data_IF_741741406065
#
_entry.id   IF_741741406065
#
_cell.length_a   1.000
_cell.length_b   1.000
_cell.length_c   1.000
_cell.angle_alpha   90.00
_cell.angle_beta   90.00
_cell.angle_gamma   90.00
#
_symmetry.space_group_name_H-M   'P 1'
#
loop_
_entity.id
_entity.type
_entity.pdbx_description
1 polymer ?
#
# COMPACT_ATOMS: atom_id res chain seq x y z
N UNK A 1 -6.97 -17.61 -52.65
CA UNK A 1 -6.59 -15.88 -52.01
C UNK A 1 -6.27 -16.71 -50.60
N UNK A 2 -5.28 -15.90 -50.23
CA UNK A 2 -5.01 -16.10 -49.35
C UNK A 2 -5.02 -15.21 -48.20
N UNK A 3 -5.64 -15.05 -47.29
CA UNK A 3 -5.87 -13.84 -46.13
C UNK A 3 -4.91 -13.74 -45.33
N UNK A 4 -3.96 -12.62 -45.41
CA UNK A 4 -2.97 -12.83 -44.66
C UNK A 4 -3.44 -11.68 -43.34
N UNK A 5 -3.60 -12.63 -42.56
CA UNK A 5 -4.16 -12.08 -41.19
C UNK A 5 -3.24 -10.70 -40.00
N UNK A 6 -2.78 -9.30 -40.86
CA UNK A 6 -1.99 -8.77 -39.99
C UNK A 6 -2.47 -9.14 -38.79
N UNK A 7 -1.38 -9.62 -37.86
CA UNK A 7 -1.58 -9.52 -36.58
C UNK A 7 -0.75 -8.16 -36.49
N UNK A 8 -1.36 -6.60 -35.86
CA UNK A 8 -1.25 -5.64 -35.54
C UNK A 8 -0.35 -6.07 -34.42
N UNK A 9 0.41 -6.19 -34.23
CA UNK A 9 1.69 -6.29 -33.01
C UNK A 9 1.43 -4.93 -31.84
N UNK A 10 0.67 -4.63 -31.26
CA UNK A 10 -0.41 -3.94 -30.26
C UNK A 10 1.59 -3.08 -29.54
N UNK A 11 1.78 -2.25 -30.27
CA UNK A 11 3.16 -0.98 -30.18
C UNK A 11 2.69 -0.28 -29.08
N UNK A 12 2.19 -0.22 -28.23
CA UNK A 12 1.32 0.82 -27.23
C UNK A 12 1.69 0.53 -25.83
N UNK A 13 2.56 -0.71 -25.58
CA UNK A 13 2.94 -0.72 -24.02
C UNK A 13 4.57 -0.67 -24.20
N UNK A 14 5.44 0.43 -24.24
CA UNK A 14 6.64 0.16 -24.06
C UNK A 14 7.29 0.65 -22.49
N UNK A 15 6.27 1.12 -22.13
CA UNK A 15 6.76 1.55 -20.37
C UNK A 15 5.33 1.57 -19.38
N UNK A 16 5.93 0.90 -18.29
CA UNK A 16 4.81 0.73 -17.97
C UNK A 16 4.95 2.01 -16.36
N UNK A 17 3.66 2.57 -16.15
CA UNK A 17 3.74 3.39 -14.70
C UNK A 17 2.94 2.92 -13.44
N UNK A 18 4.17 2.97 -12.61
CA UNK A 18 3.57 2.36 -11.38
C UNK A 18 3.81 3.79 -10.14
N UNK A 19 2.89 3.04 -9.51
CA UNK A 19 2.91 4.11 -8.04
C UNK A 19 2.44 3.09 -6.45
N UNK A 20 2.14 4.06 -5.59
CA UNK A 20 1.82 3.17 -4.43
C UNK A 20 1.87 4.38 -3.22
N UNK A 21 1.26 3.94 -2.36
CA UNK A 21 0.92 4.66 -0.68
C UNK A 21 2.04 5.48 -0.89
N UNK A 22 2.49 6.48 -0.64
CA UNK A 22 3.84 7.29 -0.68
C UNK A 22 4.04 7.44 0.98
N UNK A 23 3.09 7.27 1.84
CA UNK A 23 3.31 7.04 3.70
C UNK A 23 3.48 5.90 4.22
N UNK A 24 4.11 4.66 3.49
CA UNK A 24 3.93 3.40 3.65
C UNK A 24 5.49 2.81 3.71
N UNK A 25 6.48 3.22 4.66
CA UNK A 25 7.56 2.69 4.90
C UNK A 25 7.76 1.69 5.60
N UNK A 26 8.48 0.54 5.98
CA UNK A 26 9.71 0.56 4.58
C UNK A 26 9.10 0.45 3.10
N UNK A 27 7.88 0.02 3.01
CA UNK A 27 7.13 -0.73 1.63
C UNK A 27 7.63 0.32 0.45
N UNK A 28 6.90 1.41 1.19
CA UNK A 28 7.11 2.55 -0.52
C UNK A 28 7.08 3.57 0.39
N UNK A 29 7.76 5.09 0.03
CA UNK A 29 7.42 6.20 0.52
C UNK A 29 8.57 7.21 -0.27
N UNK A 30 7.67 8.64 -0.57
CA UNK A 30 8.26 9.45 -1.02
C UNK A 30 10.16 9.73 -0.68
N UNK A 31 10.52 9.58 -2.10
CA UNK A 31 12.30 10.23 -2.01
C UNK A 31 12.49 11.51 -0.79
N UNK A 32 13.15 11.86 -0.40
CA UNK A 32 13.76 12.85 -0.31
C UNK A 32 14.61 13.83 -0.63
N UNK A 33 15.30 13.12 -1.66
CA UNK A 33 16.09 13.80 -2.47
C UNK A 33 15.42 13.83 -3.94
N UNK A 34 14.24 13.36 -4.25
CA UNK A 34 13.58 13.19 -5.79
C UNK A 34 12.11 13.30 -5.12
N UNK A 35 11.50 14.32 -5.22
CA UNK A 35 10.04 14.70 -4.49
C UNK A 35 9.11 14.06 -5.86
N UNK A 36 9.38 13.75 -6.89
CA UNK A 36 8.88 13.05 -7.88
C UNK A 36 8.87 11.38 -8.10
N UNK A 37 9.74 11.06 -7.18
CA UNK A 37 10.29 9.37 -7.36
C UNK A 37 9.62 8.69 -5.84
N UNK A 38 9.24 7.28 -5.94
CA UNK A 38 8.75 6.68 -4.79
C UNK A 38 9.99 5.59 -4.84
N UNK A 39 10.42 5.35 -3.67
CA UNK A 39 11.69 4.46 -2.98
C UNK A 39 10.98 3.27 -2.27
N UNK A 40 11.38 2.43 -1.94
CA UNK A 40 11.33 1.45 -0.59
C UNK A 40 11.47 0.03 -1.60
N UNK A 41 11.07 -0.59 -0.29
CA UNK A 41 11.34 -2.22 -0.75
C UNK A 41 9.59 -2.54 -2.16
N UNK A 42 9.11 -2.21 -2.19
CA UNK A 42 7.98 -2.28 -3.22
C UNK A 42 8.68 -1.64 -4.41
N UNK A 43 9.37 -0.41 -4.05
CA UNK A 43 9.93 0.47 -5.81
C UNK A 43 11.03 -0.74 -5.80
N UNK A 44 12.03 -1.13 -5.54
CA UNK A 44 13.42 -1.98 -5.58
C UNK A 44 12.73 -3.36 -6.27
N UNK A 45 11.34 -3.88 -5.57
CA UNK A 45 10.48 -5.10 -6.52
C UNK A 45 9.98 -5.03 -7.54
N UNK A 46 9.65 -4.02 -7.59
CA UNK A 46 9.36 -3.33 -9.23
C UNK A 46 10.10 -3.03 -10.29
N UNK A 47 11.17 -2.79 -10.16
CA UNK A 47 12.81 -2.97 -10.98
C UNK A 47 13.29 -4.09 -10.70
N UNK A 48 13.30 -5.45 -10.39
CA UNK A 48 13.33 -6.16 -10.60
C UNK A 48 11.99 -7.08 -11.17
N UNK A 49 11.29 -6.97 -11.08
CA UNK A 49 9.65 -7.28 -12.16
C UNK A 49 9.86 -6.68 -13.73
N UNK A 50 10.14 -5.67 -13.25
CA UNK A 50 10.53 -4.62 -14.60
C UNK A 50 11.62 -5.53 -15.69
N UNK A 51 12.40 -6.04 -14.87
CA UNK A 51 13.91 -6.85 -15.65
C UNK A 51 13.21 -8.25 -16.19
N UNK A 52 12.72 -8.39 -15.08
CA UNK A 52 11.92 -10.05 -15.18
C UNK A 52 10.35 -10.44 -17.05
N UNK A 53 9.75 -8.85 -16.38
CA UNK A 53 8.91 -9.28 -17.63
C UNK A 53 9.77 -8.38 -19.04
N UNK A 54 10.96 -7.59 -18.80
CA UNK A 54 11.70 -7.16 -19.95
C UNK A 54 10.75 -6.04 -20.78
N UNK A 55 10.23 -4.94 -19.99
CA UNK A 55 8.98 -3.79 -20.05
C UNK A 55 9.61 -2.31 -19.23
N UNK A 56 10.28 -1.73 -19.15
CA UNK A 56 10.39 -0.39 -18.22
C UNK A 56 9.03 -0.40 -17.49
N UNK A 57 9.44 -0.06 -16.03
CA UNK A 57 8.70 0.26 -15.44
C UNK A 57 9.26 1.55 -14.27
N UNK A 58 8.47 2.88 -14.54
CA UNK A 58 8.66 4.21 -14.26
C UNK A 58 7.39 4.00 -12.76
N UNK A 59 8.34 4.42 -11.91
CA UNK A 59 7.60 4.59 -10.40
C UNK A 59 7.76 5.84 -10.12
N UNK A 60 6.59 6.49 -9.96
CA UNK A 60 6.07 7.91 -9.71
C UNK A 60 5.51 8.06 -8.65
N UNK A 61 5.88 9.65 -7.54
CA UNK A 61 4.92 9.91 -6.85
C UNK A 61 3.82 10.76 -7.30
N UNK A 62 2.74 10.43 -7.04
CA UNK A 62 1.48 11.18 -8.09
C UNK A 62 0.46 12.00 -7.33
N UNK A 63 0.78 11.78 -5.51
CA UNK A 63 -0.14 12.51 -4.90
C UNK A 63 -0.52 11.48 -3.75
N UNK A 64 -0.95 11.53 -2.49
CA UNK A 64 -1.66 10.80 -1.34
C UNK A 64 -2.44 9.65 -1.81
N UNK A 65 -2.37 8.75 -1.12
CA UNK A 65 -2.87 7.58 -1.43
C UNK A 65 -4.58 7.37 -2.16
N UNK A 66 -5.25 7.90 -1.42
CA UNK A 66 -6.87 8.77 -2.09
C UNK A 66 -6.48 9.09 -3.59
N UNK A 67 -5.49 9.80 -4.18
CA UNK A 67 -5.42 10.36 -5.38
C UNK A 67 -4.73 9.13 -6.25
N UNK A 68 -3.58 8.57 -5.35
CA UNK A 68 -3.25 6.75 -6.32
C UNK A 68 -4.22 6.33 -6.75
N UNK A 69 -5.54 5.58 -5.86
CA UNK A 69 -6.40 4.90 -6.22
C UNK A 69 -7.41 5.58 -7.39
N UNK A 70 -7.69 6.56 -7.57
CA UNK A 70 -8.49 7.32 -8.53
C UNK A 70 -7.72 7.41 -9.56
N UNK A 71 -6.35 7.79 -9.88
CA UNK A 71 -5.76 7.17 -11.23
C UNK A 71 -5.38 6.09 -11.38
N UNK A 72 -5.39 5.03 -10.65
CA UNK A 72 -5.32 3.51 -11.04
C UNK A 72 -6.57 3.58 -11.95
N UNK A 73 -7.94 3.96 -11.20
CA UNK A 73 -9.32 3.48 -11.93
C UNK A 73 -9.68 4.28 -13.04
N UNK A 74 -8.84 5.60 -13.04
CA UNK A 74 -8.77 6.36 -14.58
C UNK A 74 -7.92 5.52 -15.75
N UNK A 75 -7.06 4.76 -15.56
CA UNK A 75 -6.09 4.16 -16.08
C UNK A 75 -4.89 5.11 -16.62
N UNK A 76 -4.78 6.44 -15.91
CA UNK A 76 -3.84 7.31 -15.79
C UNK A 76 -2.35 6.59 -15.12
N UNK A 77 -2.50 5.74 -14.44
CA UNK A 77 -1.56 4.29 -13.72
C UNK A 77 -1.92 2.89 -14.09
N UNK A 78 -0.91 2.52 -14.76
CA UNK A 78 -0.76 1.59 -14.95
C UNK A 78 -0.90 0.35 -13.72
N UNK A 79 0.29 0.49 -12.46
CA UNK A 79 0.70 -0.86 -11.42
C UNK A 79 0.64 0.28 -10.20
N UNK A 80 0.19 -0.34 -9.37
CA UNK A 80 0.24 0.22 -8.15
C UNK A 80 0.83 -1.10 -7.17
N UNK A 81 1.83 -0.46 -6.50
CA UNK A 81 3.06 -1.54 -6.04
C UNK A 81 2.53 -1.96 -4.50
N UNK A 82 1.50 -2.65 -4.44
CA UNK A 82 1.04 -2.40 -2.99
C UNK A 82 -0.42 -2.40 -2.88
N UNK A 83 -1.66 -3.43 -2.66
CA UNK A 83 -2.88 -3.15 -2.42
C UNK A 83 -3.36 -4.34 -1.83
N UNK A 84 -4.16 -4.13 -0.87
CA UNK A 84 -4.97 -4.84 -0.13
C UNK A 84 -5.98 -5.82 -1.21
N UNK A 85 -6.70 -6.81 -1.00
CA UNK A 85 -7.91 -7.53 -1.87
C UNK A 85 -9.12 -6.77 -1.28
N UNK A 86 -10.27 -6.51 -1.91
CA UNK A 86 -11.36 -6.07 -1.74
C UNK A 86 -12.36 -6.18 -2.93
N UNK A 87 -13.49 -6.52 -2.63
CA UNK A 87 -14.27 -6.25 -3.95
C UNK A 87 -14.72 -4.81 -4.21
N UNK A 88 -14.71 -3.84 -3.94
CA UNK A 88 -14.82 -2.39 -4.89
C UNK A 88 -13.46 -2.09 -5.97
N UNK A 89 -12.17 -2.69 -5.28
CA UNK A 89 -11.02 -2.76 -5.94
C UNK A 89 -10.61 -3.69 -6.87
N UNK A 90 -11.45 -4.50 -6.78
CA UNK A 90 -11.86 -5.82 -8.02
C UNK A 90 -12.60 -4.63 -9.35
N UNK A 91 -13.29 -4.04 -8.70
CA UNK A 91 -14.43 -3.31 -9.77
C UNK A 91 -13.13 -2.98 -11.21
N UNK A 92 -11.97 -2.11 -10.51
CA UNK A 92 -11.01 -1.46 -11.51
C UNK A 92 -9.04 -1.94 -11.69
N UNK A 93 -9.21 -3.17 -10.93
CA UNK A 93 -8.07 -3.85 -10.65
C UNK A 93 -7.95 -4.95 -11.23
N UNK A 94 -6.87 -5.90 -11.87
CA UNK A 94 -6.40 -7.29 -11.97
C UNK A 94 -5.20 -7.36 -10.80
N UNK A 95 -5.39 -8.37 -9.50
CA UNK A 95 -4.73 -8.76 -8.75
C UNK A 95 -3.69 -9.95 -8.80
N UNK A 96 -2.40 -9.74 -8.65
CA UNK A 96 -1.65 -10.59 -9.12
C UNK A 96 -0.90 -11.92 -8.24
N UNK A 97 -1.22 -12.52 -7.98
CA UNK A 97 -0.74 -14.00 -6.86
C UNK A 97 0.50 -14.33 -7.18
N UNK A 98 1.55 -14.69 -6.22
CA UNK A 98 1.33 -14.49 -4.98
C UNK A 98 1.04 -13.36 -4.31
N UNK A 99 0.67 -13.11 -3.12
CA UNK A 99 0.94 -11.76 -2.69
C UNK A 99 2.75 -11.13 -2.18
N UNK A 100 3.22 -10.29 -2.40
CA UNK A 100 4.37 -9.97 -1.79
C UNK A 100 4.75 -10.20 -0.66
N UNK A 101 3.62 -9.42 0.28
CA UNK A 101 3.77 -9.61 1.63
C UNK A 101 2.42 -9.56 2.61
N UNK A 102 2.21 -10.23 4.10
CA UNK A 102 1.01 -10.03 4.56
C UNK A 102 2.19 -8.66 5.79
N UNK A 103 0.85 -7.80 5.74
CA UNK A 103 1.14 -6.70 6.53
C UNK A 103 -0.35 -6.85 7.62
N UNK A 104 -0.31 -6.20 9.45
CA UNK A 104 -1.22 -6.82 10.47
C UNK A 104 -1.17 -5.13 10.76
N UNK A 105 -2.61 -4.86 10.48
CA UNK A 105 -3.18 -3.52 10.98
C UNK A 105 -3.50 -3.61 12.41
N UNK A 106 -3.06 -3.04 13.30
CA UNK A 106 -3.34 -2.61 14.66
C UNK A 106 -3.96 -1.51 15.39
N UNK A 107 -4.50 -1.68 16.61
CA UNK A 107 -5.12 -0.15 16.79
C UNK A 107 -3.49 0.88 17.72
N UNK A 108 -3.23 1.46 17.72
CA UNK A 108 -2.64 2.85 17.94
C UNK A 108 -3.15 3.42 18.74
N UNK A 109 -2.63 3.62 20.44
CA UNK A 109 -3.27 4.66 21.54
C UNK A 109 -2.35 4.85 22.29
N UNK A 110 -2.47 6.03 22.51
CA UNK A 110 -1.34 6.65 23.97
C UNK A 110 -1.27 5.66 25.37
N UNK A 111 0.21 5.68 25.66
CA UNK A 111 0.39 4.94 26.82
C UNK A 111 0.04 5.00 27.85
N UNK A 112 -0.85 6.10 28.30
CA UNK A 112 -1.52 6.62 29.41
C UNK A 112 -2.73 6.44 29.08
N UNK A 113 -3.30 5.96 28.38
CA UNK A 113 -4.61 5.77 27.76
C UNK A 113 -5.38 4.35 28.21
N UNK A 114 -6.22 3.66 28.72
CA UNK A 114 -6.56 2.37 29.14
C UNK A 114 -7.76 1.87 28.36
N UNK A 115 -7.44 1.47 26.79
CA UNK A 115 -8.30 1.02 25.83
C UNK A 115 -7.92 -0.36 25.99
N UNK A 116 -9.56 -1.07 26.49
CA UNK A 116 -10.06 -2.52 26.55
C UNK A 116 -10.17 -2.68 25.37
N UNK A 117 -9.15 -3.77 24.64
CA UNK A 117 -9.19 -4.21 23.35
C UNK A 117 -9.42 -5.81 23.32
N UNK A 118 -10.36 -6.21 23.24
CA UNK A 118 -10.17 -7.73 22.86
C UNK A 118 -10.84 -8.05 21.36
N UNK A 119 -11.71 -7.38 21.03
CA UNK A 119 -12.52 -7.39 19.48
C UNK A 119 -12.75 -6.34 19.18
N UNK A 120 -13.60 -6.08 18.07
CA UNK A 120 -13.84 -4.94 17.17
C UNK A 120 -15.13 -4.06 18.06
N UNK A 121 -16.11 -4.95 18.47
CA UNK A 121 -17.34 -4.31 19.40
C UNK A 121 -16.75 -3.68 20.88
N UNK A 122 -15.37 -3.28 21.21
CA UNK A 122 -14.99 -2.61 22.54
C UNK A 122 -14.51 -1.56 21.39
N UNK A 123 -14.13 -1.18 20.44
CA UNK A 123 -14.32 0.25 19.92
C UNK A 123 -15.16 1.11 20.08
N UNK A 124 -16.62 0.40 20.07
CA UNK A 124 -17.78 1.10 20.05
C UNK A 124 -17.64 2.31 20.85
N UNK A 125 -18.18 3.38 20.66
CA UNK A 125 -18.53 4.46 21.71
C UNK A 125 -16.99 5.40 21.93
N UNK A 126 -16.18 5.09 21.22
CA UNK A 126 -14.77 5.25 21.14
C UNK A 126 -15.00 6.56 19.88
N UNK A 127 -13.62 7.20 19.87
CA UNK A 127 -13.43 8.49 18.51
C UNK A 127 -12.27 7.78 17.68
N UNK A 128 -12.58 7.08 17.18
CA UNK A 128 -11.36 6.39 16.13
C UNK A 128 -10.78 7.25 14.97
N UNK A 129 -9.57 7.44 14.33
CA UNK A 129 -9.17 7.95 13.32
C UNK A 129 -8.15 7.14 12.55
N UNK A 130 -8.37 7.21 11.61
CA UNK A 130 -7.61 6.97 9.85
C UNK A 130 -7.12 7.24 9.09
N UNK A 131 -6.51 7.38 7.78
CA UNK A 131 -6.53 7.73 6.63
C UNK A 131 -7.41 7.76 5.56
N UNK A 132 -7.82 8.65 4.59
CA UNK A 132 -9.05 8.81 3.92
C UNK A 132 -8.73 7.58 2.58
N UNK A 133 -9.58 6.67 2.31
CA UNK A 133 -9.36 5.72 1.22
C UNK A 133 -8.48 4.43 1.59
N UNK A 134 -7.81 4.55 2.87
CA UNK A 134 -7.86 3.23 3.29
C UNK A 134 -8.09 2.11 4.13
N UNK A 135 -8.01 1.03 3.47
CA UNK A 135 -8.73 -0.13 3.88
C UNK A 135 -8.48 -1.37 4.91
N UNK A 136 -9.05 -2.00 5.51
CA UNK A 136 -8.31 -3.10 6.51
C UNK A 136 -9.00 -4.45 6.49
N UNK A 137 -9.42 -4.70 5.09
CA UNK A 137 -10.03 -5.70 4.74
C UNK A 137 -11.46 -5.52 5.18
N UNK A 138 -12.41 -6.35 4.13
CA UNK A 138 -13.51 -6.11 3.78
C UNK A 138 -14.77 -6.39 4.83
N UNK A 139 -14.50 -7.20 5.77
CA UNK A 139 -14.70 -7.67 7.12
C UNK A 139 -15.39 -6.40 8.05
N UNK A 140 -13.86 -6.00 7.89
CA UNK A 140 -13.77 -4.87 9.15
C UNK A 140 -13.95 -3.75 8.61
N UNK A 141 -14.04 -3.88 7.06
CA UNK A 141 -14.75 -1.91 6.56
C UNK A 141 -15.97 -1.82 7.11
N UNK A 142 -16.84 -3.02 6.64
CA UNK A 142 -18.01 -2.77 6.40
C UNK A 142 -18.71 -2.77 7.82
N UNK A 143 -17.96 -3.49 9.15
CA UNK A 143 -18.16 -3.18 10.44
C UNK A 143 -18.17 -2.01 10.86
N UNK A 144 -17.17 -1.16 10.83
CA UNK A 144 -16.35 -0.06 10.73
C UNK A 144 -17.40 1.17 10.23
N UNK A 145 -18.09 0.93 9.07
CA UNK A 145 -18.69 1.69 8.08
C UNK A 145 -19.95 1.72 9.35
N UNK A 146 -20.70 0.66 9.82
CA UNK A 146 -21.64 0.27 10.72
C UNK A 146 -21.83 0.99 11.69
N UNK A 147 -20.68 0.45 12.53
CA UNK A 147 -21.04 0.61 14.42
C UNK A 147 -19.71 1.95 14.82
N UNK A 148 -18.58 1.77 13.94
CA UNK A 148 -17.77 2.60 14.66
C UNK A 148 -17.76 4.12 14.47
N UNK A 149 -17.21 4.93 15.33
CA UNK A 149 -16.79 6.44 14.74
C UNK A 149 -15.45 6.21 14.65
N UNK A 150 -15.08 6.95 13.29
CA UNK A 150 -13.96 6.81 12.68
C UNK A 150 -13.90 8.08 12.13
N UNK A 151 -12.58 9.32 11.99
CA UNK A 151 -12.72 10.39 11.28
C UNK A 151 -11.69 9.89 10.45
N UNK A 152 -11.78 10.02 9.18
CA UNK A 152 -10.53 9.88 7.96
C UNK A 152 -10.45 11.55 7.97
N UNK A 153 -8.22 11.31 7.67
CA UNK A 153 -7.87 12.39 7.50
C UNK A 153 -6.72 12.61 6.83
N UNK A 154 -6.06 13.36 5.59
CA UNK A 154 -5.62 12.95 4.63
C UNK A 154 -4.41 12.15 4.49
N UNK A 155 -3.56 12.22 5.46
CA UNK A 155 -2.10 11.74 5.85
C UNK A 155 -2.06 11.19 7.01
N UNK A 156 -0.80 10.10 7.46
CA UNK A 156 -0.26 9.45 8.04
C UNK A 156 -0.03 10.24 9.59
N UNK A 157 0.80 11.07 9.06
CA UNK A 157 1.35 12.44 10.02
C UNK A 157 -0.03 12.64 10.79
N UNK A 158 -0.62 13.67 10.03
CA UNK A 158 -2.32 14.09 10.35
C UNK A 158 -3.09 13.05 11.85
N UNK A 159 -3.20 11.93 11.39
CA UNK A 159 -3.87 11.07 12.48
C UNK A 159 -3.18 10.36 13.53
N UNK A 160 -1.55 10.46 13.27
CA UNK A 160 -0.66 10.08 14.28
C UNK A 160 -0.77 11.91 15.32
N UNK A 161 -0.87 12.81 14.63
CA UNK A 161 -1.28 14.21 15.31
C UNK A 161 -1.83 14.09 16.06
N UNK A 162 -3.31 13.85 15.76
CA UNK A 162 -4.31 13.80 16.63
C UNK A 162 -4.33 12.92 17.37
N UNK A 163 -4.11 11.61 17.61
CA UNK A 163 -3.64 11.02 18.58
C UNK A 163 -3.35 11.00 19.71
N UNK A 164 -2.11 11.66 19.26
CA UNK A 164 -1.20 12.36 20.53
C UNK A 164 -1.90 13.54 21.00
N UNK A 165 -2.20 14.37 20.51
CA UNK A 165 -3.08 15.41 20.87
C UNK A 165 -4.66 15.61 21.54
N UNK A 166 -4.57 13.86 22.08
CA UNK A 166 -5.60 13.52 22.50
C UNK A 166 -6.94 13.62 21.75
N UNK A 167 -7.23 14.16 20.34
CA UNK A 167 -8.43 14.11 19.27
C UNK A 167 -9.25 13.64 18.97
N UNK A 168 -8.21 11.81 19.29
CA UNK A 168 -8.97 10.45 19.02
C UNK A 168 -8.55 9.57 19.79
N UNK A 169 -9.57 8.96 20.52
CA UNK A 169 -8.93 7.59 21.40
C UNK A 169 -7.85 6.22 20.95
N UNK A 170 -8.25 6.32 19.94
CA UNK A 170 -7.35 5.35 18.67
C UNK A 170 -7.16 5.38 17.11
N UNK A 171 -5.70 5.33 16.87
CA UNK A 171 -5.53 5.30 15.12
C UNK A 171 -5.58 4.08 14.83
N UNK A 172 -6.58 3.78 13.66
CA UNK A 172 -5.91 2.27 13.21
C UNK A 172 -5.15 2.41 12.14
N UNK A 173 -4.29 1.72 11.49
CA UNK A 173 -3.38 1.40 10.65
C UNK A 173 -2.27 0.67 11.08
N UNK A 174 -1.66 0.54 9.48
CA UNK A 174 -0.79 -1.15 9.60
C UNK A 174 0.43 -0.82 10.68
N UNK A 175 1.16 -1.92 11.16
CA UNK A 175 2.19 -1.36 12.17
C UNK A 175 3.42 -0.91 11.73
N UNK A 176 4.16 -1.36 10.61
CA UNK A 176 5.43 -1.15 10.43
C UNK A 176 5.46 0.59 9.83
N UNK A 177 4.46 1.21 9.13
CA UNK A 177 4.44 2.16 8.95
C UNK A 177 3.94 3.07 9.18
N UNK A 178 3.10 3.06 10.05
CA UNK A 178 2.85 3.00 11.87
C UNK A 178 4.30 3.44 12.82
N UNK A 179 4.76 2.58 13.13
CA UNK A 179 6.32 2.70 13.71
C UNK A 179 7.29 3.11 13.43
N UNK A 180 7.44 3.54 11.46
CA UNK A 180 8.35 4.56 11.06
C UNK A 180 8.00 5.73 10.90
N UNK A 181 6.52 5.65 11.28
CA UNK A 181 6.00 7.07 10.93
C UNK A 181 6.24 7.66 12.59
N UNK A 182 6.07 7.30 13.79
CA UNK A 182 6.17 7.25 14.88
C UNK A 182 7.50 7.83 15.36
N UNK A 183 8.91 7.17 14.92
CA UNK A 183 9.69 7.55 14.42
C UNK A 183 10.45 8.46 14.52
N UNK A 184 9.86 8.79 12.95
CA UNK A 184 10.82 10.25 12.20
C UNK A 184 9.87 11.22 12.61
N UNK A 185 8.76 11.07 13.27
CA UNK A 185 8.09 12.40 13.84
C UNK A 185 8.54 12.48 15.58
N UNK A 186 9.27 12.11 15.70
CA UNK A 186 9.89 11.71 17.69
C UNK A 186 8.89 11.88 18.47
N UNK A 187 7.19 11.36 18.20
CA UNK A 187 6.96 10.92 18.71
C UNK A 187 6.75 9.70 20.33
N UNK A 188 6.75 10.38 21.12
CA UNK A 188 6.50 9.55 22.17
C UNK A 188 4.95 9.02 23.09
N UNK A 189 5.30 8.25 24.19
CA UNK A 189 4.07 8.20 24.53
C UNK A 189 3.09 7.30 23.41
N UNK A 190 3.14 6.36 22.56
CA UNK A 190 2.17 6.08 21.97
C UNK A 190 2.58 4.47 21.74
N UNK A 191 1.67 3.49 22.17
CA UNK A 191 1.64 1.96 21.75
C UNK A 191 1.00 1.52 20.81
N UNK A 192 1.43 0.35 20.54
CA UNK A 192 0.06 -0.45 19.41
C UNK A 192 -1.22 -1.35 20.63
N UNK A 193 -1.91 -2.42 20.37
CA UNK A 193 -2.66 -2.83 21.53
C UNK A 193 -2.88 -4.14 20.27
N UNK A 194 -2.96 -5.11 21.33
CA UNK A 194 -3.33 -6.85 20.74
C UNK A 194 -4.62 -6.91 20.82
N UNK A 195 -5.36 -7.83 20.42
CA UNK A 195 -4.83 -8.67 18.82
C UNK A 195 -4.74 -7.47 17.82
N UNK A 196 -4.68 -7.91 17.02
CA UNK A 196 -4.31 -6.93 15.35
C UNK A 196 -5.95 -6.93 15.64
N UNK A 197 -6.52 -5.61 14.34
CA UNK A 197 -7.38 -5.61 13.52
C UNK A 197 -7.65 -6.91 12.73
N UNK A 198 -6.44 -6.88 11.43
CA UNK A 198 -6.95 -7.43 10.47
C UNK A 198 -5.25 -7.89 10.41
N UNK A 199 -5.01 -9.53 9.45
CA UNK A 199 -3.56 -9.25 8.83
C UNK A 199 -4.18 -9.79 7.52
N UNK A 200 -3.34 -8.69 6.39
CA UNK A 200 -4.21 -8.34 5.09
C UNK A 200 -3.21 -8.51 3.77
N UNK A 201 -2.76 -9.12 3.00
CA UNK A 201 -1.94 -9.81 2.10
C UNK A 201 -1.96 -8.45 0.68
N UNK A 202 -0.64 -7.80 0.85
CA UNK A 202 -0.20 -7.07 0.12
C UNK A 202 0.05 -7.05 -1.54
N UNK A 203 -0.69 -6.46 -2.73
CA UNK A 203 -0.59 -7.66 -4.08
C UNK A 203 -0.48 -6.11 -4.63
N UNK A 204 0.50 -6.86 -6.17
CA UNK A 204 0.64 -5.82 -7.11
C UNK A 204 -0.55 -5.85 -7.90
N UNK A 205 -0.73 -4.91 -8.49
CA UNK A 205 -1.82 -4.59 -9.10
C UNK A 205 -2.01 -4.33 -10.55
N UNK A 206 -2.69 -4.40 -11.33
CA UNK A 206 -2.88 -3.98 -12.80
C UNK A 206 -3.92 -3.29 -13.42
N UNK A 207 -4.25 -1.83 -13.87
CA UNK A 207 -5.71 -1.11 -13.71
C UNK A 207 -6.06 -1.70 -15.00
N UNK A 208 -7.59 -1.97 -14.67
CA UNK A 208 -8.16 -2.92 -16.20
C UNK A 208 -7.96 -1.46 -17.35
N UNK A 209 -8.27 -0.21 -17.13
CA UNK A 209 -8.16 0.50 -17.74
C UNK A 209 -6.78 1.21 -18.49
N UNK A 210 -5.63 0.14 -18.12
CA UNK A 210 -3.89 0.50 -18.62
C UNK A 210 -4.59 -0.17 -19.95
N UNK A 211 -3.30 0.83 -21.05
CA UNK A 211 -3.53 0.72 -22.11
C UNK A 211 -2.04 -0.97 -22.18
N UNK A 212 -1.72 -1.40 -21.39
CA UNK A 212 -0.67 -2.14 -20.95
C UNK A 212 -1.54 -3.59 -20.86
N UNK A 213 -2.99 -3.60 -20.03
CA UNK A 213 -3.57 -4.11 -19.94
C UNK A 213 -3.97 -5.41 -20.68
N UNK A 214 -3.03 -5.99 -21.42
CA UNK A 214 -3.21 -7.54 -22.23
C UNK A 214 -3.27 -8.83 -21.78
N UNK A 215 -3.92 -9.94 -22.52
CA UNK A 215 -3.88 -11.03 -21.51
C UNK A 215 -2.58 -11.84 -21.58
N UNK A 216 -1.54 -10.91 -23.10
CA UNK A 216 0.01 -11.46 -22.68
C UNK A 216 0.89 -10.55 -21.66
N UNK A 217 0.27 -9.65 -21.14
CA UNK A 217 1.09 -8.52 -20.28
C UNK A 217 0.80 -9.46 -18.87
N UNK A 218 -0.47 -9.72 -18.58
CA UNK A 218 -0.80 -10.12 -17.27
C UNK A 218 -0.18 -11.69 -17.29
N UNK A 219 -0.01 -12.37 -17.98
CA UNK A 219 0.80 -13.74 -17.86
C UNK A 219 2.00 -13.76 -18.15
N UNK A 220 2.76 -12.57 -18.58
CA UNK A 220 4.19 -11.94 -18.31
C UNK A 220 4.40 -11.69 -16.91
N UNK A 221 3.54 -10.63 -16.20
CA UNK A 221 3.72 -10.13 -14.48
C UNK A 221 3.02 -11.02 -13.90
N UNK A 222 2.39 -12.25 -13.70
CA UNK A 222 2.15 -13.42 -12.95
C UNK A 222 3.42 -14.31 -13.08
N UNK A 223 3.60 -14.77 -14.39
CA UNK A 223 4.85 -15.43 -14.30
C UNK A 223 6.43 -14.70 -13.49
N UNK A 224 6.29 -13.40 -13.33
CA UNK A 224 7.52 -12.47 -13.19
C UNK A 224 7.74 -12.51 -11.19
N UNK A 225 6.06 -12.51 -10.97
CA UNK A 225 5.82 -12.66 -9.79
C UNK A 225 5.69 -13.52 -8.73
N UNK A 226 5.38 -14.82 -9.29
CA UNK A 226 5.96 -16.01 -9.01
C UNK A 226 7.19 -16.37 -9.01
N UNK A 227 7.89 -16.06 -9.76
CA UNK A 227 9.01 -16.19 -9.82
C UNK A 227 10.12 -15.54 -8.62
N UNK A 228 9.53 -14.23 -8.28
CA UNK A 228 10.55 -13.57 -7.53
C UNK A 228 10.00 -13.68 -6.01
N UNK A 229 8.54 -14.12 -5.96
CA UNK A 229 8.33 -14.67 -4.53
C UNK A 229 8.84 -16.23 -4.25
N UNK A 230 9.07 -17.08 -5.09
CA UNK A 230 10.38 -18.33 -4.93
C UNK A 230 11.49 -18.13 -4.65
N UNK A 231 12.32 -17.02 -4.74
CA UNK A 231 13.18 -16.22 -4.53
C UNK A 231 13.29 -15.48 -3.22
N UNK A 232 12.27 -15.58 -2.57
CA UNK A 232 12.15 -14.47 -0.94
C UNK A 232 12.58 -13.19 -1.31
N UNK A 233 11.96 -12.44 -2.14
CA UNK A 233 13.54 -11.34 -3.12
C UNK A 233 12.87 -10.61 -1.42
N UNK A 234 11.37 -10.06 -1.45
CA UNK A 234 10.91 -9.25 -0.54
C UNK A 234 11.31 -8.97 0.68
N UNK A 235 11.37 -10.21 1.46
CA UNK A 235 12.43 -10.11 2.72
C UNK A 235 13.45 -9.67 2.99
N UNK A 236 13.87 -9.75 1.70
CA UNK A 236 15.38 -9.34 1.99
C UNK A 236 15.55 -7.78 1.24
N UNK A 237 14.52 -7.05 0.58
CA UNK A 237 14.38 -5.68 0.40
C UNK A 237 13.53 -5.31 1.91
N UNK A 238 12.71 -5.56 2.61
CA UNK A 238 12.53 -5.02 3.32
C UNK A 238 13.62 -4.96 4.40
N UNK A 239 14.29 -5.41 4.80
CA UNK A 239 15.53 -5.85 5.79
C UNK A 239 16.11 -4.27 5.30
N UNK A 240 17.01 -4.61 4.37
CA UNK A 240 17.53 -3.28 3.76
C UNK A 240 16.83 -2.24 3.58
N UNK A 241 15.48 -1.63 3.04
CA UNK A 241 14.78 -0.49 3.30
C UNK A 241 14.72 -0.13 5.11
N UNK A 242 14.40 -1.29 5.89
CA UNK A 242 14.45 -0.58 7.43
C UNK A 242 15.46 0.22 7.21
N UNK A 243 16.48 -0.02 6.89
CA UNK A 243 17.69 0.58 7.65
C UNK A 243 18.24 1.42 6.52
N UNK A 244 17.41 1.94 5.25
CA UNK A 244 17.31 3.23 4.69
C UNK A 244 16.62 4.24 5.17
N UNK A 245 15.50 3.70 5.29
CA UNK A 245 14.56 4.55 6.09
C UNK A 245 14.93 5.13 7.38
N UNK A 246 15.75 4.47 8.90
CA UNK A 246 16.29 5.31 9.94
C UNK A 246 17.57 5.77 9.13
N UNK A 247 18.47 5.70 8.20
CA UNK A 247 19.72 6.16 7.51
C UNK A 247 19.13 7.38 7.35
N UNK A 248 18.08 7.45 6.78
CA UNK A 248 17.63 8.69 6.59
C UNK A 248 17.07 9.78 7.11
N UNK A 249 16.47 9.15 8.68
CA UNK A 249 15.65 9.88 9.32
C UNK A 249 16.55 10.85 10.21
N UNK A 250 18.51 9.83 10.58
CA UNK A 250 19.47 10.40 11.11
C UNK A 250 19.95 11.89 10.67
N UNK A 251 19.61 11.92 9.39
CA UNK A 251 19.94 13.51 8.80
C UNK A 251 19.32 14.58 9.00
#
# INVERSE_FOLDING_TARGET
MAFSSNVHANETCKTLLATGNPEYPPYLWRDPEDENRLIGANAEWMQLLSKEIGIPIDIKYIGPWGRVQEEAKLGRVDLLAGAFFTQPRLEYMDYFYPAFRETRTVIWTRSNFTLPYKKWSDLVGKQGVTVINNSFGEEFDRYAKESLKISMVPSLEQALKMLSLSRADYLIYEEDPGLAYVAKMNISGLKTVAPPITNENLYLTLSHKSACNTPEMRGRIAKAVYKLDKQNVMSKLITANIQLWRKQQSK
#
